data_IF_101469100578
#
_entry.id   IF_101469100578
#
_cell.length_a   1.000
_cell.length_b   1.000
_cell.length_c   1.000
_cell.angle_alpha   90.00
_cell.angle_beta   90.00
_cell.angle_gamma   90.00
#
_symmetry.space_group_name_H-M   'P 1'
#
loop_
_entity.id
_entity.type
_entity.pdbx_description
1 polymer ?
#
# COMPACT_ATOMS: atom_id res chain seq x y z
N UNK A 1 -5.32 -13.32 -15.44
CA UNK A 1 -3.76 -14.93 -15.22
C UNK A 1 -4.22 -15.49 -14.02
N UNK A 2 -5.04 -16.96 -14.54
CA UNK A 2 -4.84 -18.04 -13.17
C UNK A 2 -3.32 -18.22 -12.81
N UNK A 3 -3.25 -17.93 -11.70
CA UNK A 3 -1.79 -18.17 -11.20
C UNK A 3 -1.87 -19.83 -10.89
N UNK A 4 -0.88 -20.80 -11.88
CA UNK A 4 -1.01 -21.94 -11.25
C UNK A 4 -0.26 -22.75 -10.73
N UNK A 5 0.24 -22.02 -10.02
CA UNK A 5 1.01 -22.40 -8.64
C UNK A 5 0.59 -21.57 -7.09
N UNK A 6 -0.06 -22.94 -6.67
CA UNK A 6 -0.46 -22.25 -4.67
C UNK A 6 0.54 -20.79 -4.37
N UNK A 7 0.17 -20.38 -3.95
CA UNK A 7 0.27 -18.86 -2.77
C UNK A 7 1.55 -19.79 -1.85
N UNK A 8 2.68 -19.69 -1.70
CA UNK A 8 3.57 -20.59 -0.41
C UNK A 8 3.43 -20.11 0.47
N UNK A 9 3.61 -18.12 0.64
CA UNK A 9 3.65 -17.77 1.63
C UNK A 9 2.54 -16.17 1.30
N UNK A 10 2.12 -15.63 2.62
CA UNK A 10 1.59 -14.02 2.19
C UNK A 10 1.87 -13.61 3.74
N UNK A 11 2.63 -12.09 3.55
CA UNK A 11 2.63 -11.28 4.25
C UNK A 11 2.09 -10.36 3.71
N UNK A 12 0.83 -9.88 4.68
CA UNK A 12 0.06 -8.81 4.62
C UNK A 12 0.43 -7.91 5.82
N UNK A 13 0.58 -6.39 5.15
CA UNK A 13 0.69 -4.85 6.03
C UNK A 13 -0.60 -3.89 5.89
N UNK A 14 -1.31 -3.46 7.07
CA UNK A 14 -1.55 -2.55 6.96
C UNK A 14 -1.54 -1.44 8.17
N UNK A 15 -1.91 -0.17 7.83
CA UNK A 15 -1.71 0.57 9.03
C UNK A 15 -2.71 0.75 10.48
N UNK A 16 -3.63 0.25 9.56
CA UNK A 16 -5.09 -0.19 10.61
C UNK A 16 -4.77 -1.32 11.26
N UNK A 17 -5.87 -1.91 12.65
CA UNK A 17 -6.10 -3.06 13.38
C UNK A 17 -6.68 -3.71 12.07
N UNK A 18 -7.43 -3.24 11.39
CA UNK A 18 -8.24 -4.52 10.25
C UNK A 18 -7.52 -5.37 9.76
N UNK A 19 -6.28 -5.50 9.73
CA UNK A 19 -5.33 -6.56 9.40
C UNK A 19 -5.37 -7.60 9.75
N UNK A 20 -6.03 -7.68 11.37
CA UNK A 20 -6.22 -8.64 12.40
C UNK A 20 -7.47 -9.19 12.10
N UNK A 21 -8.60 -8.23 12.06
CA UNK A 21 -9.79 -8.89 11.02
C UNK A 21 -9.49 -9.85 9.72
N UNK A 22 -8.73 -9.52 9.21
CA UNK A 22 -8.74 -10.43 7.55
C UNK A 22 -8.02 -11.05 8.13
N UNK A 23 -6.77 -11.23 9.47
CA UNK A 23 -6.02 -12.52 9.79
C UNK A 23 -7.03 -13.46 10.17
N UNK A 24 -8.46 -13.45 10.91
CA UNK A 24 -9.25 -14.12 11.23
C UNK A 24 -10.16 -14.76 10.16
N UNK A 25 -10.39 -13.44 9.24
CA UNK A 25 -11.03 -13.84 8.22
C UNK A 25 -10.32 -15.29 7.19
N UNK A 26 -8.88 -14.82 6.82
CA UNK A 26 -8.10 -16.07 6.54
C UNK A 26 -7.98 -17.46 7.09
N UNK A 27 -8.03 -17.36 8.56
CA UNK A 27 -7.88 -18.46 9.58
C UNK A 27 -8.84 -19.40 9.18
N UNK A 28 -10.26 -18.98 8.91
CA UNK A 28 -11.24 -19.50 8.57
C UNK A 28 -11.40 -20.25 7.31
N UNK A 29 -10.61 -19.64 6.49
CA UNK A 29 -10.61 -20.69 4.95
C UNK A 29 -10.01 -21.26 5.18
N UNK A 30 -10.62 -22.75 4.21
CA UNK A 30 -9.84 -23.89 3.95
C UNK A 30 -8.95 -23.49 2.58
N UNK A 31 -8.03 -24.70 2.40
CA UNK A 31 -6.54 -24.40 1.57
C UNK A 31 -6.18 -23.06 1.47
N UNK A 32 -5.86 -22.29 2.92
CA UNK A 32 -5.25 -20.84 3.08
C UNK A 32 -3.67 -21.41 2.92
N UNK A 33 -2.84 -20.07 2.32
CA UNK A 33 -0.95 -20.05 2.20
C UNK A 33 -0.95 -19.99 3.98
N UNK A 34 0.34 -20.39 3.88
CA UNK A 34 1.00 -20.06 5.21
C UNK A 34 1.10 -18.27 4.81
N UNK A 35 0.90 -17.53 6.37
CA UNK A 35 0.27 -16.20 6.07
C UNK A 35 0.90 -15.46 7.53
N UNK A 36 1.11 -14.26 7.93
CA UNK A 36 1.88 -13.12 8.35
C UNK A 36 0.49 -11.90 8.36
N UNK A 37 0.12 -11.48 9.34
CA UNK A 37 -0.62 -10.28 9.54
C UNK A 37 -0.26 -9.22 10.41
N UNK A 38 0.18 -8.30 9.94
CA UNK A 38 1.02 -7.23 10.98
C UNK A 38 0.50 -6.06 10.67
N UNK A 39 0.32 -5.17 11.76
CA UNK A 39 0.04 -3.85 11.84
C UNK A 39 1.20 -3.22 11.57
N UNK A 40 1.23 -1.95 10.14
CA UNK A 40 2.41 -1.85 9.75
C UNK A 40 2.27 -0.52 9.42
N UNK A 41 3.03 1.04 9.16
CA UNK A 41 3.21 1.83 8.37
C UNK A 41 4.26 1.52 7.20
N UNK A 42 3.72 1.72 6.23
CA UNK A 42 4.48 0.93 4.73
C UNK A 42 4.91 2.38 4.24
N UNK A 43 4.65 3.83 4.99
CA UNK A 43 5.31 4.41 4.03
C UNK A 43 6.73 4.89 5.29
N UNK A 44 6.84 3.85 6.11
CA UNK A 44 8.51 3.84 7.20
C UNK A 44 8.85 1.94 6.45
N UNK A 45 10.44 2.15 6.67
CA UNK A 45 11.02 1.03 6.45
C UNK A 45 10.41 -0.21 7.30
N UNK A 46 10.28 -1.19 6.01
CA UNK A 46 9.61 -2.33 6.18
C UNK A 46 10.26 -3.76 7.11
N UNK A 47 11.33 -3.69 6.60
CA UNK A 47 12.59 -4.33 6.12
C UNK A 47 13.35 -4.07 7.74
N UNK A 48 13.80 -2.94 8.13
CA UNK A 48 14.54 -2.74 9.54
C UNK A 48 13.34 -2.76 10.53
N UNK A 49 12.00 -2.54 10.60
CA UNK A 49 11.08 -2.36 11.70
C UNK A 49 10.60 -1.04 11.71
N UNK A 50 11.39 -0.31 11.15
CA UNK A 50 10.63 1.60 11.28
C UNK A 50 8.72 1.58 11.56
N UNK A 51 8.56 0.80 10.34
CA UNK A 51 7.11 0.75 10.28
C UNK A 51 6.14 0.32 11.09
N UNK A 52 7.25 -0.71 11.85
CA UNK A 52 6.23 -1.35 13.37
C UNK A 52 6.35 -0.16 14.16
N UNK A 53 7.80 0.38 14.29
CA UNK A 53 7.62 1.55 15.08
C UNK A 53 6.90 2.80 15.42
N UNK A 54 6.78 3.08 14.20
CA UNK A 54 5.51 4.10 13.82
C UNK A 54 4.19 3.50 14.71
N UNK A 55 3.42 2.91 14.02
CA UNK A 55 2.47 2.40 14.49
C UNK A 55 2.11 2.11 16.07
N UNK A 56 3.32 1.49 16.65
CA UNK A 56 3.73 1.17 18.25
C UNK A 56 3.51 2.73 18.71
N UNK A 57 4.01 4.16 18.34
CA UNK A 57 4.35 5.19 19.01
C UNK A 57 2.96 5.81 18.75
N UNK A 58 1.98 5.50 17.76
CA UNK A 58 0.67 5.70 17.28
C UNK A 58 0.07 5.17 17.95
N UNK A 59 -0.07 4.05 18.56
CA UNK A 59 -1.03 3.41 19.07
C UNK A 59 -1.31 3.10 20.21
N UNK A 60 0.05 3.28 20.91
CA UNK A 60 0.63 3.15 21.92
C UNK A 60 0.43 1.45 22.61
N UNK A 61 0.96 0.40 21.87
CA UNK A 61 0.73 -0.73 22.15
C UNK A 61 2.23 -1.40 21.69
N UNK A 62 2.96 -1.51 23.07
CA UNK A 62 4.57 -1.71 23.12
C UNK A 62 4.10 -3.53 22.98
N UNK A 63 2.96 -4.19 23.46
CA UNK A 63 3.03 -5.84 23.37
C UNK A 63 2.98 -6.44 21.90
N UNK A 64 2.35 -5.63 20.90
CA UNK A 64 2.21 -5.71 19.97
C UNK A 64 3.37 -5.66 18.62
N UNK A 65 3.87 -4.72 19.29
CA UNK A 65 5.62 -4.41 18.36
C UNK A 65 6.25 -5.12 18.61
N UNK A 66 6.82 -6.01 20.19
CA UNK A 66 7.58 -7.11 20.42
C UNK A 66 8.13 -8.11 19.54
N UNK A 67 6.43 -8.92 19.31
CA UNK A 67 6.15 -9.93 19.05
C UNK A 67 6.10 -9.65 17.14
N UNK A 68 5.76 -8.37 16.94
CA UNK A 68 6.01 -8.35 15.32
C UNK A 68 7.23 -8.03 14.59
N UNK A 69 8.17 -7.52 15.60
CA UNK A 69 9.40 -7.48 15.52
C UNK A 69 10.30 -8.50 15.18
N UNK A 70 10.11 -9.09 16.64
CA UNK A 70 10.85 -10.98 16.62
C UNK A 70 9.77 -11.95 15.38
N UNK A 71 8.87 -11.41 14.46
CA UNK A 71 8.62 -12.08 13.81
C UNK A 71 8.79 -11.64 12.49
N UNK A 72 9.36 -10.76 12.12
CA UNK A 72 10.18 -9.43 10.86
C UNK A 72 11.50 -10.66 10.60
N UNK A 73 12.04 -10.44 12.58
CA UNK A 73 13.37 -10.86 12.16
C UNK A 73 13.20 -12.32 12.27
N UNK A 74 12.53 -13.17 12.01
CA UNK A 74 12.26 -14.73 11.73
C UNK A 74 11.97 -14.88 10.21
N UNK A 75 10.92 -14.01 9.53
CA UNK A 75 10.61 -13.87 7.68
C UNK A 75 12.41 -13.59 7.33
N UNK A 76 13.15 -12.59 7.62
CA UNK A 76 14.37 -12.03 6.93
C UNK A 76 15.04 -12.91 7.43
N UNK A 77 15.44 -13.83 8.14
CA UNK A 77 16.60 -14.68 9.04
C UNK A 77 17.87 -13.47 9.46
N UNK A 78 16.74 -12.56 10.12
CA UNK A 78 17.95 -11.32 10.55
C UNK A 78 18.31 -12.11 12.11
N UNK A 79 18.17 -12.63 13.08
CA UNK A 79 18.32 -13.61 14.14
C UNK A 79 18.59 -14.91 14.06
N UNK A 80 19.83 -15.23 14.64
CA UNK A 80 20.56 -16.59 14.77
C UNK A 80 19.46 -17.48 15.97
N UNK A 81 18.79 -16.71 16.75
CA UNK A 81 18.11 -17.10 17.97
C UNK A 81 16.93 -16.28 18.11
N UNK A 82 15.24 -17.29 18.05
CA UNK A 82 14.49 -17.06 18.26
C UNK A 82 14.51 -17.15 19.78
N UNK A 83 13.50 -16.16 20.76
CA UNK A 83 13.06 -17.03 21.81
C UNK A 83 12.21 -18.27 21.70
N UNK A 84 12.05 -18.71 22.89
CA UNK A 84 11.64 -20.01 23.24
C UNK A 84 10.31 -20.28 22.58
N UNK A 85 9.40 -18.76 23.12
CA UNK A 85 7.83 -18.99 22.47
C UNK A 85 7.77 -19.05 21.21
N UNK A 86 8.61 -19.02 20.27
CA UNK A 86 9.08 -19.09 18.66
C UNK A 86 8.90 -20.06 18.21
N UNK A 87 9.30 -21.18 19.43
CA UNK A 87 9.58 -22.67 18.89
C UNK A 87 8.21 -23.88 18.40
N UNK A 88 7.58 -23.11 18.33
CA UNK A 88 5.74 -23.48 18.13
C UNK A 88 5.85 -22.88 16.60
N UNK A 89 6.51 -22.27 16.13
CA UNK A 89 6.33 -21.19 14.63
C UNK A 89 7.22 -22.36 13.57
N UNK A 90 6.37 -22.85 12.31
CA UNK A 90 6.76 -23.67 12.11
C UNK A 90 7.91 -23.43 11.16
N UNK A 91 9.26 -23.92 11.16
CA UNK A 91 10.52 -23.62 10.59
C UNK A 91 10.36 -23.23 9.01
N UNK A 92 9.44 -23.75 7.95
CA UNK A 92 9.01 -22.78 6.92
C UNK A 92 9.19 -21.50 7.05
N UNK A 93 9.25 -20.90 8.06
CA UNK A 93 8.46 -18.76 7.89
C UNK A 93 9.85 -18.41 8.22
N UNK A 94 11.19 -19.27 8.42
CA UNK A 94 12.24 -19.11 9.14
C UNK A 94 13.24 -18.68 7.49
N UNK A 95 13.39 -16.91 7.28
CA UNK A 95 13.96 -16.79 5.95
C UNK A 95 13.29 -16.64 5.13
N UNK A 96 11.72 -16.82 4.73
CA UNK A 96 11.17 -17.17 3.81
C UNK A 96 10.99 -15.95 2.75
N UNK A 97 11.33 -14.81 3.43
CA UNK A 97 11.25 -13.69 2.68
C UNK A 97 12.13 -12.55 2.61
N UNK A 98 13.38 -13.66 3.13
CA UNK A 98 15.12 -13.13 2.63
C UNK A 98 15.83 -12.98 1.67
N UNK A 99 15.05 -13.44 0.33
CA UNK A 99 15.14 -13.15 -0.71
C UNK A 99 14.27 -12.37 -1.41
N UNK A 100 13.17 -11.55 -0.54
CA UNK A 100 12.13 -11.03 -0.98
C UNK A 100 11.04 -11.92 -1.57
N UNK A 101 9.99 -10.89 -2.37
CA UNK A 101 8.50 -11.82 -2.31
C UNK A 101 8.50 -11.64 -4.32
N UNK A 102 7.99 -12.82 -4.75
CA UNK A 102 7.70 -12.96 -6.17
C UNK A 102 6.58 -11.60 -6.88
N UNK A 103 5.69 -11.85 -5.49
CA UNK A 103 4.72 -10.32 -6.25
C UNK A 103 4.47 -9.65 -5.13
N UNK A 104 4.11 -8.60 -5.08
CA UNK A 104 3.93 -7.29 -4.06
C UNK A 104 2.75 -6.81 -4.74
N UNK A 105 1.71 -6.37 -3.33
CA UNK A 105 0.25 -6.40 -4.48
C UNK A 105 0.14 -5.05 -3.66
N UNK A 106 -0.47 -3.87 -4.15
CA UNK A 106 -1.03 -3.06 -3.31
C UNK A 106 -2.65 -2.19 -4.00
N UNK A 107 -3.16 -2.84 -3.14
CA UNK A 107 -4.83 -2.33 -3.91
C UNK A 107 -5.22 -1.20 -3.19
N UNK A 108 -5.44 0.09 -3.81
CA UNK A 108 -5.97 1.03 -3.70
C UNK A 108 -5.18 1.72 -2.12
N UNK A 109 -4.20 1.84 -2.54
CA UNK A 109 -3.33 2.21 -1.58
C UNK A 109 -2.36 3.20 -1.56
N UNK A 110 -1.88 3.38 -3.50
CA UNK A 110 -0.59 3.96 -3.61
C UNK A 110 -1.08 5.64 -3.38
N UNK A 111 -2.25 5.54 -3.52
CA UNK A 111 -2.47 6.95 -3.61
C UNK A 111 -2.15 7.72 -2.79
N UNK A 112 -2.11 6.83 -0.94
CA UNK A 112 -1.75 7.62 0.43
C UNK A 112 0.02 8.11 0.43
N UNK A 113 0.62 7.90 -0.33
CA UNK A 113 2.33 7.95 -0.51
C UNK A 113 2.49 9.16 -1.42
N UNK A 114 1.13 9.76 -2.65
CA UNK A 114 2.04 10.85 -3.15
C UNK A 114 1.51 12.04 -2.04
N UNK A 115 1.18 12.19 -0.92
CA UNK A 115 1.33 13.07 0.36
C UNK A 115 2.53 14.00 -0.53
N UNK A 116 3.74 13.17 -0.33
CA UNK A 116 4.78 14.00 -0.48
C UNK A 116 6.29 13.16 -1.09
N UNK A 117 7.46 13.74 -1.91
CA UNK A 117 8.27 13.21 -2.56
C UNK A 117 8.95 12.12 -1.73
N UNK A 118 9.40 12.50 -0.33
CA UNK A 118 9.90 11.47 0.82
C UNK A 118 8.89 10.38 1.14
N UNK A 119 7.64 10.07 1.37
CA UNK A 119 6.79 9.53 1.69
C UNK A 119 6.73 8.45 0.14
N UNK A 120 6.97 8.77 -1.06
CA UNK A 120 6.78 8.13 -2.16
C UNK A 120 7.88 7.18 -2.25
N UNK A 121 8.95 7.64 -2.07
CA UNK A 121 10.35 7.44 -1.94
C UNK A 121 10.18 6.33 -1.37
N UNK A 122 9.73 6.68 0.09
CA UNK A 122 10.21 5.38 1.09
C UNK A 122 9.62 4.14 0.74
N UNK A 123 8.11 4.71 -0.01
CA UNK A 123 7.06 3.51 -0.27
C UNK A 123 7.73 2.74 -1.76
N UNK A 124 8.62 2.88 -2.24
CA UNK A 124 9.33 2.75 -3.70
C UNK A 124 10.48 1.98 -3.34
N UNK A 125 11.18 2.36 -1.86
CA UNK A 125 12.00 1.82 -1.56
C UNK A 125 11.93 0.47 -0.86
N UNK A 126 10.54 0.43 -0.17
CA UNK A 126 10.01 -0.69 0.73
C UNK A 126 9.50 -1.86 -0.48
N UNK A 127 9.12 -1.27 -1.93
CA UNK A 127 9.15 -2.46 -3.02
C UNK A 127 10.47 -2.62 -3.75
N UNK A 128 11.18 -2.18 -3.68
CA UNK A 128 12.49 -2.21 -4.40
C UNK A 128 13.47 -3.37 -2.81
N UNK A 129 13.28 -2.95 -2.25
CA UNK A 129 13.88 -3.92 -0.82
C UNK A 129 13.22 -5.72 -1.08
N UNK A 130 12.21 -5.45 -1.50
CA UNK A 130 10.84 -6.50 -0.70
C UNK A 130 10.63 -7.41 -2.11
N UNK A 131 10.99 -6.82 -3.45
CA UNK A 131 10.63 -7.62 -4.48
C UNK A 131 11.97 -8.55 -4.64
N UNK A 132 11.93 -9.85 -5.68
CA UNK A 132 12.50 -10.51 -6.23
C UNK A 132 13.34 -9.73 -7.26
N UNK A 133 14.03 -9.70 -7.81
CA UNK A 133 14.47 -9.01 -9.30
C UNK A 133 13.98 -10.49 -9.89
N UNK A 134 13.45 -9.74 -11.30
CA UNK A 134 12.49 -10.51 -12.08
C UNK A 134 10.72 -11.32 -11.52
N UNK A 135 10.14 -10.01 -10.12
CA UNK A 135 9.16 -10.33 -9.47
C UNK A 135 8.33 -8.95 -10.28
N UNK A 136 7.26 -8.98 -9.78
CA UNK A 136 6.23 -8.21 -9.53
C UNK A 136 5.26 -7.19 -8.56
N UNK A 137 5.50 -5.95 -8.95
CA UNK A 137 4.23 -4.98 -8.54
C UNK A 137 3.18 -4.98 -8.90
N UNK A 138 2.12 -5.38 -8.27
CA UNK A 138 0.44 -4.94 -8.94
C UNK A 138 -0.44 -4.06 -8.18
N UNK A 139 -0.25 -3.06 -8.84
CA UNK A 139 -1.22 -1.87 -7.68
C UNK A 139 -2.55 -1.58 -8.34
N UNK A 140 -3.28 -0.94 -7.64
CA UNK A 140 -4.76 -0.36 -8.06
C UNK A 140 -4.96 0.91 -7.61
N UNK A 141 -4.85 2.02 -8.14
CA UNK A 141 -5.84 3.42 -7.45
C UNK A 141 -6.61 4.42 -8.95
N UNK A 142 -6.90 5.42 -8.65
CA UNK A 142 -7.41 6.25 -9.19
C UNK A 142 -6.95 6.83 -10.53
N UNK A 143 -6.83 6.81 -10.98
CA UNK A 143 -6.58 7.45 -12.51
C UNK A 143 -6.49 9.17 -12.22
N UNK A 144 -5.14 9.73 -11.38
CA UNK A 144 -5.29 11.06 -10.85
C UNK A 144 -5.84 11.67 -11.47
N UNK A 145 -5.27 11.70 -13.19
CA UNK A 145 -5.10 12.73 -14.24
C UNK A 145 -6.81 12.82 -14.60
N UNK A 146 -7.34 11.60 -14.25
CA UNK A 146 -8.78 11.80 -14.70
C UNK A 146 -9.86 12.42 -14.07
N UNK A 147 -9.42 12.28 -12.65
CA UNK A 147 -9.97 12.92 -11.67
C UNK A 147 -10.03 14.25 -11.60
N UNK A 148 -8.50 14.76 -11.37
CA UNK A 148 -7.77 15.97 -12.36
C UNK A 148 -8.96 17.20 -13.22
N UNK A 149 -8.69 16.15 -14.26
CA UNK A 149 -9.94 16.25 -15.63
C UNK A 149 -11.10 16.59 -15.29
N UNK A 150 -12.19 15.58 -14.38
CA UNK A 150 -13.03 15.94 -14.06
C UNK A 150 -13.46 16.64 -13.50
N UNK A 151 -12.71 17.32 -12.25
CA UNK A 151 -12.76 18.54 -11.17
C UNK A 151 -12.31 19.37 -11.85
N UNK A 152 -12.15 20.06 -12.90
CA UNK A 152 -11.95 21.06 -13.80
C UNK A 152 -12.93 21.55 -14.50
N UNK A 153 -13.46 20.44 -14.68
CA UNK A 153 -15.34 20.13 -15.74
C UNK A 153 -15.91 20.39 -14.77
N UNK A 154 -15.96 20.39 -13.49
CA UNK A 154 -17.57 20.61 -12.34
C UNK A 154 -17.51 21.54 -12.75
N UNK A 155 -19.18 21.58 -12.35
CA UNK A 155 -19.74 22.91 -12.32
C UNK A 155 -19.05 23.64 -11.00
N UNK A 156 -19.20 23.60 -10.12
CA UNK A 156 -18.62 24.54 -9.00
C UNK A 156 -16.67 24.00 -9.21
N UNK A 157 -16.30 23.48 -9.72
CA UNK A 157 -14.43 22.74 -9.73
C UNK A 157 -14.18 22.58 -8.43
N UNK A 158 -15.08 21.75 -7.93
CA UNK A 158 -15.10 21.59 -6.79
C UNK A 158 -15.49 20.14 -5.84
N UNK A 159 -16.29 19.67 -6.48
CA UNK A 159 -16.72 18.61 -6.24
C UNK A 159 -17.13 17.91 -7.25
N UNK A 160 -17.10 16.44 -7.15
CA UNK A 160 -17.85 15.32 -8.18
C UNK A 160 -18.63 14.37 -6.91
N UNK A 161 -19.98 14.09 -7.86
CA UNK A 161 -20.88 13.24 -6.86
C UNK A 161 -21.39 12.71 -7.54
N UNK A 162 -22.03 11.39 -7.21
CA UNK A 162 -22.93 10.16 -7.86
C UNK A 162 -23.60 10.27 -6.65
N UNK A 163 -25.36 9.91 -7.06
CA UNK A 163 -26.15 9.39 -6.39
C UNK A 163 -26.71 8.28 -6.83
N UNK A 164 -27.48 7.41 -6.10
CA UNK A 164 -28.04 6.77 -6.96
C UNK A 164 -29.62 6.79 -7.29
N UNK A 165 -30.43 5.84 -7.92
CA UNK A 165 -31.77 6.07 -8.28
C UNK A 165 -32.72 6.84 -7.17
N UNK A 166 -32.31 6.36 -5.94
CA UNK A 166 -32.97 6.83 -4.64
C UNK A 166 -32.45 8.19 -4.02
N UNK A 167 -31.55 8.47 -4.71
CA UNK A 167 -30.84 10.22 -4.51
C UNK A 167 -30.18 9.58 -2.75
N UNK A 168 -29.50 8.60 -2.75
CA UNK A 168 -28.65 8.12 -1.65
C UNK A 168 -26.94 8.65 -2.57
N UNK A 169 -26.13 8.76 -1.58
CA UNK A 169 -24.97 9.71 -1.98
C UNK A 169 -24.38 8.26 -2.20
N UNK A 170 -23.54 7.88 -2.84
CA UNK A 170 -22.79 6.51 -3.41
C UNK A 170 -21.45 6.97 -3.40
N UNK A 171 -20.91 8.17 -3.87
CA UNK A 171 -19.37 8.40 -3.74
C UNK A 171 -19.33 9.80 -3.89
N UNK A 172 -18.37 10.88 -3.19
CA UNK A 172 -17.91 11.94 -3.74
C UNK A 172 -16.70 12.07 -3.83
N UNK A 173 -16.28 12.93 -4.67
CA UNK A 173 -14.37 13.01 -4.38
C UNK A 173 -14.59 14.89 -4.19
N UNK A 174 -14.07 15.45 -3.36
CA UNK A 174 -13.97 16.80 -3.34
C UNK A 174 -12.12 17.50 -3.43
N UNK A 175 -12.11 18.13 -3.81
CA UNK A 175 -10.90 19.16 -4.09
C UNK A 175 -10.51 19.73 -3.14
N UNK A 176 -9.08 19.32 -2.64
CA UNK A 176 -8.37 20.49 -1.39
C UNK A 176 -6.96 20.80 -1.72
N UNK A 177 -7.10 20.95 -3.36
CA UNK A 177 -5.78 22.01 -3.40
C UNK A 177 -6.53 22.62 -4.62
N UNK A 178 -5.14 23.37 -5.10
CA UNK A 178 -5.32 25.10 -5.85
C UNK A 178 -4.50 24.79 -7.35
N UNK A 179 -3.55 23.68 -7.29
CA UNK A 179 -3.33 23.69 -8.72
C UNK A 179 -3.84 23.73 -9.84
N UNK A 180 -3.84 23.93 -11.21
CA UNK A 180 -4.76 24.17 -12.26
C UNK A 180 -3.49 23.43 -13.42
N UNK A 181 -2.80 22.88 -12.95
CA UNK A 181 -1.76 22.23 -14.33
C UNK A 181 -1.19 20.87 -13.32
N UNK A 182 -1.71 19.60 -13.84
CA UNK A 182 -1.71 18.32 -13.21
C UNK A 182 -0.49 17.79 -14.05
N UNK A 183 0.09 18.41 -15.32
CA UNK A 183 0.52 17.19 -16.42
C UNK A 183 2.10 17.68 -15.99
N UNK A 184 2.78 15.97 -16.17
CA UNK A 184 4.11 15.88 -15.74
C UNK A 184 5.26 15.99 -16.66
N UNK A 185 6.14 16.91 -15.93
CA UNK A 185 7.32 17.18 -17.00
C UNK A 185 8.44 16.82 -15.34
N UNK A 186 9.29 16.85 -16.28
CA UNK A 186 10.76 16.23 -15.26
C UNK A 186 11.22 17.93 -14.23
N UNK A 187 10.78 18.81 -14.87
CA UNK A 187 10.68 20.13 -13.70
C UNK A 187 9.64 20.80 -12.99
N UNK A 188 8.83 20.32 -13.36
CA UNK A 188 7.43 19.85 -12.12
C UNK A 188 7.36 18.82 -11.19
N UNK A 189 7.70 18.29 -10.93
CA UNK A 189 7.72 16.92 -9.61
C UNK A 189 7.40 17.02 -8.55
N UNK A 190 8.37 18.31 -8.16
CA UNK A 190 7.40 18.52 -6.70
C UNK A 190 6.15 19.41 -6.49
N UNK A 191 5.92 20.06 -7.77
CA UNK A 191 4.07 20.86 -7.78
C UNK A 191 3.08 19.94 -7.77
N UNK A 192 3.20 18.35 -8.41
CA UNK A 192 2.42 17.00 -8.73
C UNK A 192 1.96 16.39 -7.46
N UNK A 193 3.25 16.48 -6.21
CA UNK A 193 2.76 15.88 -5.08
C UNK A 193 1.33 16.66 -4.13
N UNK A 194 1.12 15.99 -3.18
CA UNK A 194 0.43 16.48 -2.03
C UNK A 194 -1.29 17.26 -3.05
N UNK A 195 -1.36 17.24 -3.86
CA UNK A 195 -2.87 16.91 -4.77
C UNK A 195 -4.05 16.52 -4.06
N UNK A 196 -4.54 16.84 -2.51
CA UNK A 196 -5.30 16.36 -2.04
C UNK A 196 -6.50 16.68 -2.46
N UNK A 197 -7.18 15.08 -1.96
CA UNK A 197 -9.07 14.91 -1.89
C UNK A 197 -8.86 14.40 -0.91
N UNK A 198 -10.69 14.31 -0.72
CA UNK A 198 -11.19 14.01 -0.13
C UNK A 198 -12.21 13.12 -0.77
N UNK A 199 -12.63 11.73 -0.53
CA UNK A 199 -12.82 10.76 -0.76
C UNK A 199 -13.88 10.10 0.02
N UNK A 200 -15.08 10.26 -0.62
CA UNK A 200 -16.35 9.07 0.35
C UNK A 200 -16.55 8.18 -0.59
N UNK A 201 -16.87 6.87 -0.12
CA UNK A 201 -17.67 6.00 -0.65
C UNK A 201 -18.52 5.46 0.17
N UNK A 202 -19.71 5.04 -0.26
CA UNK A 202 -20.96 4.26 0.87
C UNK A 202 -20.49 3.17 1.28
N UNK A 203 -19.95 2.11 0.30
CA UNK A 203 -19.76 0.99 0.76
C UNK A 203 -19.15 1.19 2.17
N UNK A 204 -17.80 2.29 2.39
CA UNK A 204 -17.47 2.58 4.11
C UNK A 204 -17.75 3.24 4.28
N UNK A 205 -18.55 3.82 4.02
CA UNK A 205 -19.22 5.10 4.99
C UNK A 205 -18.65 6.12 5.84
N UNK A 206 -17.65 6.54 5.03
CA UNK A 206 -16.67 7.25 5.97
C UNK A 206 -15.88 7.94 4.48
N UNK A 207 -15.59 9.38 5.23
CA UNK A 207 -14.59 10.05 4.14
C UNK A 207 -13.24 9.90 4.29
N UNK A 208 -12.30 9.65 3.50
CA UNK A 208 -10.51 9.27 3.68
C UNK A 208 -10.10 10.59 2.82
N UNK A 209 -8.78 10.91 3.13
CA UNK A 209 -8.09 12.06 2.39
C UNK A 209 -7.19 11.03 2.09
N UNK A 210 -7.14 11.53 0.23
CA UNK A 210 -6.49 10.63 -0.58
C UNK A 210 -5.32 11.54 -1.41
N UNK A 211 -4.80 11.28 -2.42
CA UNK A 211 -3.91 11.91 -3.13
C UNK A 211 -3.98 11.41 -4.30
N UNK A 212 -3.85 12.70 -5.39
CA UNK A 212 -4.16 12.48 -6.97
C UNK A 212 -2.83 11.69 -7.05
N UNK A 213 -2.78 10.54 -8.15
CA UNK A 213 -1.68 9.90 -8.89
C UNK A 213 -1.59 10.28 -9.96
N UNK A 214 -0.20 11.08 -10.23
CA UNK A 214 0.64 11.13 -11.50
C UNK A 214 0.86 9.67 -12.07
N UNK A 215 0.14 9.02 -12.72
CA UNK A 215 1.16 7.91 -13.49
C UNK A 215 2.26 8.19 -14.22
N UNK A 216 2.44 9.05 -14.82
CA UNK A 216 3.76 9.11 -15.94
C UNK A 216 4.72 9.68 -14.55
N UNK A 217 5.22 10.75 -13.84
CA UNK A 217 5.55 10.84 -12.67
C UNK A 217 6.05 9.41 -11.62
N UNK A 218 5.09 8.93 -11.45
CA UNK A 218 5.01 7.80 -10.80
C UNK A 218 5.92 6.04 -11.80
N UNK A 219 5.74 6.18 -12.62
CA UNK A 219 6.34 5.48 -13.87
C UNK A 219 8.24 6.12 -13.40
N UNK A 220 8.23 7.08 -13.86
CA UNK A 220 10.00 7.46 -13.72
C UNK A 220 10.00 7.48 -12.96
N UNK A 221 10.00 7.32 -11.37
CA UNK A 221 10.32 7.44 -10.08
C UNK A 221 10.64 6.09 -9.97
N UNK A 222 9.64 5.32 -10.51
CA UNK A 222 9.78 3.54 -10.36
C UNK A 222 10.79 3.01 -11.28
N UNK A 223 11.34 3.84 -12.39
CA UNK A 223 12.12 3.42 -12.58
C UNK A 223 13.58 3.59 -12.60
N UNK A 224 14.00 4.62 -11.77
CA UNK A 224 14.85 4.77 -10.42
C UNK A 224 15.65 3.70 -10.19
N UNK A 225 14.14 2.98 -9.43
CA UNK A 225 14.15 2.04 -8.31
C UNK A 225 14.49 0.36 -9.32
N UNK A 226 15.01 0.32 -11.01
CA UNK A 226 14.33 -0.68 -11.45
C UNK A 226 13.34 -1.07 -11.91
N UNK A 227 12.57 -0.83 -11.56
CA UNK A 227 10.89 -1.17 -12.30
C UNK A 227 10.39 -0.33 -13.52
N UNK A 228 10.21 -1.36 -14.20
CA UNK A 228 9.72 -1.59 -15.22
C UNK A 228 7.87 -1.89 -15.66
N UNK A 229 7.54 -1.00 -16.60
CA UNK A 229 5.51 -0.80 -16.71
C UNK A 229 5.75 -2.38 -17.49
N UNK A 230 4.96 -3.03 -16.98
CA UNK A 230 4.64 -4.48 -17.91
C UNK A 230 3.37 -4.37 -18.97
N UNK A 231 3.56 -4.11 -20.14
CA UNK A 231 2.28 -4.21 -21.04
C UNK A 231 1.70 -5.57 -21.10
N UNK A 232 0.30 -5.86 -20.48
CA UNK A 232 -0.26 -6.93 -20.79
C UNK A 232 -0.72 -6.94 -22.48
N UNK A 233 -0.61 -7.52 -23.50
CA UNK A 233 -1.09 -7.76 -24.78
C UNK A 233 -2.19 -8.40 -24.21
N UNK A 234 -2.84 -7.81 -24.73
CA UNK A 234 -4.56 -7.83 -24.66
C UNK A 234 -4.96 -8.88 -25.59
#
# INVERSE_FOLDING_TARGET
LRCKKPISFLLALDIHADVNKAAKRMYLTSHRPPSVFMQCDTSRNIKNGEGLSAVEEAFKDESLSVRNKLLLDMIYDRKKKLPKAFSKIPPLYKGIAKKGFDIISSQFSVHYYFKDELTLRSYIQNLDENCKAGGYFIGTCYDGMKVFQQLQNAPDKTNLEMEDEFGQKVYSITKKYDSEDFTYKQTNKEALFGQEIDVYMSSIGQTFTEYLVNFEMFIDIMKEYNFEPVRLEV
#
